data_IF_696443015679
#
_entry.id   IF_696443015679
#
_cell.length_a   1.000
_cell.length_b   1.000
_cell.length_c   1.000
_cell.angle_alpha   90.00
_cell.angle_beta   90.00
_cell.angle_gamma   90.00
#
_symmetry.space_group_name_H-M   'P 1'
#
loop_
_entity.id
_entity.type
_entity.pdbx_description
1 polymer ?
#
# COMPACT_ATOMS: atom_id res chain seq x y z
N UNK A 1 2.05 6.21 -22.30
CA UNK A 1 2.39 7.19 -21.43
C UNK A 1 1.27 6.79 -20.10
N UNK A 2 1.75 6.55 -19.10
CA UNK A 2 1.55 5.89 -17.83
C UNK A 2 0.46 6.98 -16.79
N UNK A 3 -0.91 6.43 -16.29
CA UNK A 3 -1.33 8.27 -15.60
C UNK A 3 -2.21 7.09 -14.42
N UNK A 4 -2.42 8.02 -13.12
CA UNK A 4 -3.06 7.67 -12.27
C UNK A 4 -4.63 7.55 -12.43
N UNK A 5 -5.28 6.33 -12.09
CA UNK A 5 -6.82 6.03 -12.43
C UNK A 5 -7.42 6.34 -10.81
N UNK A 6 -6.74 5.87 -9.91
CA UNK A 6 -7.56 5.45 -8.59
C UNK A 6 -6.61 5.92 -7.33
N UNK A 7 -7.06 6.16 -6.26
CA UNK A 7 -6.41 6.85 -5.00
C UNK A 7 -6.91 6.42 -3.74
N UNK A 8 -5.90 5.04 -2.60
CA UNK A 8 -6.56 5.02 -1.94
C UNK A 8 -5.89 6.10 -0.79
N UNK A 9 -6.84 6.12 0.27
CA UNK A 9 -6.40 7.12 1.51
C UNK A 9 -6.53 6.80 2.88
N UNK A 10 -5.39 6.49 3.57
CA UNK A 10 -5.41 6.11 5.03
C UNK A 10 -4.90 6.94 5.60
N UNK A 11 -5.91 6.85 6.71
CA UNK A 11 -6.16 7.79 7.86
C UNK A 11 -7.11 7.54 9.16
N UNK A 12 -7.45 8.64 9.81
CA UNK A 12 -8.82 8.51 10.80
C UNK A 12 -9.82 9.15 10.58
N UNK A 13 -10.85 8.50 11.27
CA UNK A 13 -12.28 9.17 10.31
C UNK A 13 -12.27 10.24 11.45
N UNK A 14 -12.72 11.73 10.58
CA UNK A 14 -12.97 13.04 10.54
C UNK A 14 -14.38 13.28 11.35
N UNK A 15 -14.76 14.33 12.16
CA UNK A 15 -15.45 14.66 12.92
C UNK A 15 -16.06 13.80 13.86
N UNK A 16 -17.66 13.53 14.16
CA UNK A 16 -18.26 12.75 15.08
C UNK A 16 -18.25 11.21 13.94
N UNK A 17 -17.42 10.55 14.17
CA UNK A 17 -17.62 9.09 13.76
C UNK A 17 -16.96 8.71 12.32
N UNK A 18 -16.44 9.71 11.80
CA UNK A 18 -16.45 9.75 10.09
C UNK A 18 -17.26 10.95 9.35
N UNK A 19 -18.00 11.39 9.97
CA UNK A 19 -18.88 12.02 9.10
C UNK A 19 -18.68 13.01 7.95
N UNK A 20 -17.33 13.86 8.73
CA UNK A 20 -16.49 14.65 7.69
C UNK A 20 -15.19 13.73 6.94
N UNK A 21 -15.44 12.59 6.64
CA UNK A 21 -14.64 11.71 5.74
C UNK A 21 -13.03 11.94 6.69
N UNK A 22 -12.42 11.54 5.89
CA UNK A 22 -10.70 11.12 6.46
C UNK A 22 -10.10 12.76 6.81
N UNK A 23 -9.41 12.30 8.12
CA UNK A 23 -8.79 13.39 8.68
C UNK A 23 -8.52 12.68 10.52
N UNK A 24 -7.34 12.91 10.48
CA UNK A 24 -6.43 12.87 9.85
C UNK A 24 -5.80 12.52 8.54
N UNK A 25 -5.52 12.94 7.53
CA UNK A 25 -4.60 11.94 6.38
C UNK A 25 -3.13 11.30 7.27
N UNK A 26 -2.73 10.12 7.26
CA UNK A 26 -1.54 9.40 6.76
C UNK A 26 -0.78 9.47 6.06
N UNK A 27 -1.12 8.49 5.16
CA UNK A 27 -0.65 8.76 3.84
C UNK A 27 -1.88 8.65 2.42
N UNK A 28 -1.44 8.27 1.59
CA UNK A 28 -1.97 7.99 0.04
C UNK A 28 -1.40 7.17 -0.51
N UNK A 29 -1.93 6.31 -1.38
CA UNK A 29 -2.13 5.23 -2.02
C UNK A 29 -1.82 5.82 -3.57
N UNK A 30 -1.12 5.61 -4.63
CA UNK A 30 -1.61 6.30 -5.76
C UNK A 30 -1.41 4.96 -6.38
N UNK A 31 -2.72 4.71 -7.61
CA UNK A 31 -2.87 3.56 -8.45
C UNK A 31 -2.83 3.56 -9.92
N UNK A 32 -1.72 3.51 -10.38
CA UNK A 32 -1.31 3.85 -11.70
C UNK A 32 -1.45 2.82 -12.89
N UNK A 33 -1.79 2.99 -13.97
CA UNK A 33 -1.71 2.19 -15.12
C UNK A 33 -1.29 2.72 -16.30
N UNK A 34 -0.94 0.99 -16.84
CA UNK A 34 0.05 1.41 -18.41
C UNK A 34 -0.34 0.03 -18.57
N UNK A 35 0.72 -0.50 -19.02
CA UNK A 35 0.97 -1.99 -19.46
C UNK A 35 0.86 -2.83 -18.39
N UNK A 36 1.42 -2.37 -17.01
CA UNK A 36 0.73 -2.84 -15.98
C UNK A 36 0.48 -2.25 -14.61
N UNK A 37 -0.05 -2.39 -13.84
CA UNK A 37 -0.78 -1.66 -12.59
C UNK A 37 0.31 -1.60 -11.86
N UNK A 38 0.31 -0.21 -11.07
CA UNK A 38 1.70 -0.44 -9.86
C UNK A 38 0.63 0.90 -8.71
N UNK A 39 1.20 0.38 -7.47
CA UNK A 39 0.69 1.20 -6.81
C UNK A 39 2.31 2.00 -6.23
N UNK A 40 1.67 3.20 -5.53
CA UNK A 40 2.90 4.32 -5.24
C UNK A 40 2.30 4.93 -3.58
N UNK A 41 3.43 4.75 -3.02
CA UNK A 41 2.79 5.37 -1.20
C UNK A 41 3.10 7.27 -1.53
N UNK A 42 2.43 8.15 -1.00
CA UNK A 42 2.15 9.42 -0.91
C UNK A 42 2.37 9.79 0.79
N UNK A 43 3.19 10.17 1.28
CA UNK A 43 3.02 10.55 2.90
C UNK A 43 2.75 11.67 3.11
N UNK A 44 1.77 12.14 4.11
CA UNK A 44 1.18 13.13 4.50
C UNK A 44 2.14 13.08 5.98
N UNK A 45 2.32 12.16 6.94
CA UNK A 45 2.98 11.82 7.71
C UNK A 45 4.36 11.28 7.72
N UNK A 46 4.81 12.34 7.72
CA UNK A 46 7.23 11.80 7.51
C UNK A 46 7.34 10.64 8.53
N UNK A 47 6.19 10.52 9.90
CA UNK A 47 6.31 9.33 11.18
C UNK A 47 6.33 7.63 10.37
N UNK A 48 5.68 8.13 8.82
CA UNK A 48 5.77 6.37 8.27
C UNK A 48 6.81 5.94 7.54
N UNK A 49 7.22 5.01 7.57
CA UNK A 49 8.48 4.67 6.74
C UNK A 49 8.27 3.81 6.38
N UNK A 50 8.68 3.26 4.91
CA UNK A 50 8.42 1.70 4.44
C UNK A 50 9.13 1.08 4.78
N UNK A 51 9.13 -0.51 4.50
CA UNK A 51 10.22 -1.28 4.65
C UNK A 51 11.24 -1.15 3.68
N UNK A 52 12.27 -0.91 4.16
CA UNK A 52 13.61 -0.63 3.09
C UNK A 52 13.45 0.83 2.53
N UNK A 53 13.52 0.81 1.48
CA UNK A 53 13.28 1.85 0.31
C UNK A 53 12.67 1.80 -0.54
N UNK A 54 11.57 0.66 -0.50
CA UNK A 54 10.39 0.74 -0.88
C UNK A 54 9.45 1.63 -1.42
N UNK A 55 8.94 2.26 -2.87
CA UNK A 55 8.77 3.05 -3.01
C UNK A 55 7.65 2.64 -4.15
N UNK A 56 7.46 1.22 -4.74
CA UNK A 56 7.02 1.03 -5.81
C UNK A 56 6.06 -0.67 -5.35
N UNK A 57 5.08 -1.10 -6.08
CA UNK A 57 4.54 -2.30 -5.96
C UNK A 57 4.30 -2.55 -7.16
N UNK A 58 4.16 -3.78 -8.31
CA UNK A 58 3.90 -3.79 -8.87
C UNK A 58 2.92 -5.78 -8.71
N UNK A 59 1.56 -5.53 -8.74
CA UNK A 59 0.88 -6.38 -8.18
C UNK A 59 1.07 -7.97 -9.47
N UNK A 60 0.68 -9.09 -9.13
CA UNK A 60 0.58 -10.36 -9.75
C UNK A 60 -0.12 -9.99 -11.52
N UNK A 61 -1.18 -9.12 -11.11
CA UNK A 61 -1.81 -9.26 -11.78
C UNK A 61 -2.72 -7.71 -11.55
N UNK A 62 -3.49 -6.76 -12.88
CA UNK A 62 -4.24 -5.85 -12.17
C UNK A 62 -5.53 -6.02 -11.76
N UNK A 63 -5.95 -5.45 -10.39
CA UNK A 63 -7.16 -5.78 -9.64
C UNK A 63 -6.34 -6.67 -8.77
N UNK A 64 -5.24 -7.57 -8.90
CA UNK A 64 -5.25 -8.40 -7.46
C UNK A 64 -5.95 -8.26 -6.08
N UNK A 65 -6.74 -8.84 -5.60
CA UNK A 65 -7.16 -8.45 -4.35
C UNK A 65 -6.22 -8.44 -2.72
N UNK A 66 -5.26 -8.81 -3.24
CA UNK A 66 -3.87 -8.78 -2.29
C UNK A 66 -2.90 -7.55 -2.34
N UNK A 67 -3.13 -6.77 -3.40
CA UNK A 67 -2.53 -5.41 -3.97
C UNK A 67 -2.28 -4.81 -3.37
N UNK A 68 -3.51 -4.41 -2.66
CA UNK A 68 -3.42 -3.44 -1.67
C UNK A 68 -3.13 -3.31 -0.23
N UNK A 69 -3.47 -4.73 0.58
CA UNK A 69 -3.03 -5.14 1.32
C UNK A 69 -0.99 -5.17 1.23
N UNK A 70 -0.83 -5.88 1.12
CA UNK A 70 0.72 -5.63 0.32
C UNK A 70 1.27 -4.19 -0.35
N UNK A 71 0.28 -3.33 -0.66
CA UNK A 71 1.35 -2.30 -0.44
C UNK A 71 1.11 -1.24 0.91
N UNK A 72 -0.02 -1.69 1.73
CA UNK A 72 -0.31 -1.55 3.00
C UNK A 72 0.89 -1.71 4.37
N UNK A 73 1.17 -3.26 3.87
CA UNK A 73 2.48 -4.19 4.56
C UNK A 73 3.98 -3.39 3.77
N UNK A 74 3.95 -2.80 3.07
CA UNK A 74 5.49 -2.39 2.16
C UNK A 74 5.73 -1.09 2.64
N UNK A 75 4.64 -0.12 3.19
CA UNK A 75 4.33 1.30 3.09
C UNK A 75 4.40 1.68 4.15
N UNK A 76 3.30 0.86 5.01
CA UNK A 76 3.65 0.88 6.72
C UNK A 76 3.59 -0.16 7.73
N UNK A 77 4.45 -0.54 7.85
CA UNK A 77 5.09 -1.72 8.38
C UNK A 77 5.28 -2.22 10.23
N UNK A 78 5.06 -0.91 10.44
CA UNK A 78 4.81 -0.12 11.81
C UNK A 78 3.68 -0.98 12.10
N UNK A 79 2.47 -0.59 11.30
CA UNK A 79 0.49 -0.94 11.55
C UNK A 79 0.77 -2.53 11.93
N UNK A 80 2.03 -3.32 11.14
CA UNK A 80 1.85 -4.88 11.11
C UNK A 80 3.11 -5.39 11.84
N UNK A 81 3.49 -4.89 12.89
CA UNK A 81 5.22 -4.73 13.31
C UNK A 81 4.82 -6.11 14.94
N UNK A 82 2.89 -6.57 14.74
CA UNK A 82 3.32 -7.57 15.37
C UNK A 82 2.82 -8.84 14.84
N UNK A 83 3.29 -9.02 13.58
CA UNK A 83 3.46 -9.54 12.79
C UNK A 83 4.55 -10.56 12.75
N UNK A 84 4.83 -12.12 13.25
CA UNK A 84 6.27 -12.87 13.06
C UNK A 84 7.04 -12.99 12.45
N UNK A 85 6.70 -12.89 11.13
CA UNK A 85 6.95 -13.11 9.86
C UNK A 85 7.78 -11.55 9.07
N UNK A 86 7.34 -10.45 9.51
CA UNK A 86 7.58 -9.01 9.59
C UNK A 86 9.12 -9.07 9.64
N UNK A 87 9.58 -8.92 10.78
CA UNK A 87 11.42 -8.70 10.71
C UNK A 87 12.19 -9.57 9.56
N UNK A 88 11.71 -10.57 9.58
CA UNK A 88 12.49 -11.52 8.54
C UNK A 88 12.31 -11.04 6.90
N UNK A 89 11.28 -10.60 6.32
CA UNK A 89 11.40 -9.69 5.33
C UNK A 89 11.33 -8.67 5.50
N UNK A 90 11.05 -7.72 6.65
CA UNK A 90 12.37 -6.48 6.32
C UNK A 90 13.75 -6.95 6.13
N UNK A 91 14.54 -7.28 6.90
CA UNK A 91 15.71 -7.79 6.56
C UNK A 91 16.29 -8.16 4.99
N UNK A 92 15.60 -9.24 4.77
CA UNK A 92 15.44 -9.51 3.14
C UNK A 92 15.17 -8.47 1.99
N UNK A 93 14.33 -7.65 2.37
CA UNK A 93 14.15 -6.42 1.31
C UNK A 93 15.18 -5.23 1.82
N UNK A 94 15.96 -5.45 2.47
CA UNK A 94 16.81 -4.00 2.70
C UNK A 94 16.98 -3.78 1.57
N UNK A 95 17.19 -2.14 1.08
CA UNK A 95 17.35 -1.62 -0.12
C UNK A 95 17.19 -1.95 -1.15
N UNK A 96 15.99 -2.49 -1.29
CA UNK A 96 14.86 -3.23 -2.41
C UNK A 96 13.97 -1.59 -2.54
N UNK A 97 13.54 -1.26 -3.70
CA UNK A 97 12.94 0.31 -3.65
C UNK A 97 11.47 -0.23 -4.91
N UNK A 98 11.41 -1.71 -5.36
CA UNK A 98 10.45 -1.74 -5.92
C UNK A 98 10.17 -3.30 -5.65
N UNK A 99 9.28 -3.76 -5.22
CA UNK A 99 8.53 -5.27 -5.14
C UNK A 99 8.19 -5.49 -6.53
N UNK A 100 8.33 -6.53 -7.33
CA UNK A 100 7.01 -6.85 -8.75
C UNK A 100 6.75 -8.22 -8.52
N UNK A 101 5.87 -8.89 -8.41
CA UNK A 101 5.19 -9.71 -8.24
C UNK A 101 4.66 -10.55 -9.68
N UNK A 102 5.03 -9.62 -10.51
CA UNK A 102 4.40 -10.33 -12.02
C UNK A 102 5.70 -10.53 -12.88
N UNK A 103 6.78 -10.02 -12.70
CA UNK A 103 8.14 -10.05 -13.70
C UNK A 103 9.13 -10.36 -12.76
N UNK A 104 9.07 -10.29 -11.13
CA UNK A 104 10.30 -10.73 -10.41
C UNK A 104 9.92 -11.41 -9.30
N UNK A 105 8.95 -12.51 -9.46
CA UNK A 105 8.41 -13.09 -8.12
C UNK A 105 9.27 -13.53 -7.10
N UNK A 106 10.82 -14.35 -7.92
CA UNK A 106 11.59 -14.78 -7.22
C UNK A 106 12.33 -13.96 -6.08
N UNK A 107 11.98 -12.15 -6.04
CA UNK A 107 12.89 -11.45 -5.25
C UNK A 107 11.74 -11.49 -4.37
N UNK A 108 10.67 -11.84 -4.54
CA UNK A 108 9.62 -11.76 -3.32
C UNK A 108 9.93 -12.86 -2.26
N UNK A 109 10.29 -12.10 -0.81
CA UNK A 109 10.41 -13.35 0.20
C UNK A 109 9.39 -14.59 0.28
N UNK A 110 10.01 -15.73 0.79
CA UNK A 110 8.62 -16.91 0.92
C UNK A 110 7.90 -16.94 1.74
N UNK A 111 8.40 -15.73 2.97
CA UNK A 111 8.13 -15.50 4.19
C UNK A 111 6.47 -14.28 3.90
N UNK A 112 6.68 -14.01 3.00
CA UNK A 112 5.65 -12.72 2.37
C UNK A 112 4.41 -13.18 2.11
N UNK A 113 4.00 -14.56 1.85
CA UNK A 113 2.55 -15.44 2.25
C UNK A 113 2.44 -15.43 3.35
N UNK A 114 3.03 -15.88 4.25
CA UNK A 114 2.76 -16.28 5.92
C UNK A 114 2.59 -14.62 6.57
N UNK A 115 3.46 -13.55 6.59
CA UNK A 115 2.80 -12.44 6.27
C UNK A 115 1.91 -11.70 6.15
N UNK A 116 1.33 -12.39 4.89
CA UNK A 116 0.30 -11.68 4.37
C UNK A 116 -1.13 -11.99 4.96
N UNK A 117 -1.21 -13.66 5.40
CA UNK A 117 -2.05 -14.22 6.37
C UNK A 117 -2.15 -13.51 7.87
N UNK A 118 -0.79 -13.29 8.29
CA UNK A 118 -0.82 -12.83 10.05
C UNK A 118 -1.60 -11.31 9.87
N UNK A 119 -1.06 -10.75 8.38
CA UNK A 119 -1.46 -9.48 8.06
C UNK A 119 -2.92 -9.10 7.93
N UNK A 120 -3.50 -10.09 7.53
CA UNK A 120 -4.88 -9.82 7.09
C UNK A 120 -5.84 -9.05 8.21
N UNK A 121 -6.01 -10.08 9.62
CA UNK A 121 -6.52 -9.40 10.39
C UNK A 121 -6.14 -8.15 11.02
N UNK A 122 -5.03 -7.27 10.78
CA UNK A 122 -4.75 -5.83 11.21
C UNK A 122 -5.22 -4.97 9.87
N UNK A 123 -4.84 -5.26 9.07
CA UNK A 123 -4.80 -4.78 7.43
C UNK A 123 -6.81 -4.59 7.83
N UNK A 124 -8.04 -5.49 8.34
CA UNK A 124 -9.00 -5.48 8.23
C UNK A 124 -9.52 -4.18 9.27
N UNK A 125 -8.27 -4.17 9.90
CA UNK A 125 -8.51 -2.93 11.43
C UNK A 125 -8.18 -1.47 10.39
N UNK A 126 -7.34 -1.16 9.37
CA UNK A 126 -7.62 -0.16 9.12
C UNK A 126 -8.42 0.80 8.38
N UNK A 127 -8.32 1.73 8.48
CA UNK A 127 -9.59 2.92 7.83
C UNK A 127 -8.42 3.37 6.31
N UNK A 128 -9.86 2.94 5.62
CA UNK A 128 -9.56 3.04 3.76
C UNK A 128 -9.91 3.53 3.38
N UNK A 129 -10.30 4.60 3.10
CA UNK A 129 -11.35 5.08 1.59
C UNK A 129 -10.82 5.08 0.22
N UNK A 130 -11.43 4.98 -0.60
CA UNK A 130 -11.34 4.73 -1.85
C UNK A 130 -12.04 6.45 -2.59
N UNK A 131 -11.34 6.61 -3.50
CA UNK A 131 -11.39 7.38 -4.58
C UNK A 131 -10.93 7.17 -5.80
N UNK A 132 -11.83 7.67 -7.18
CA UNK A 132 -11.43 7.35 -8.44
C UNK A 132 -11.14 8.62 -9.21
N UNK A 133 -9.80 8.43 -10.07
CA UNK A 133 -9.86 10.00 -10.49
C UNK A 133 -10.18 10.05 -11.76
N UNK A 134 -11.52 11.28 -11.94
CA UNK A 134 -12.22 12.18 -12.65
C UNK A 134 -11.30 13.28 -13.45
N UNK A 135 -11.49 13.14 -14.48
CA UNK A 135 -10.36 14.39 -15.09
C UNK A 135 -11.79 15.78 -14.70
N UNK A 136 -11.97 16.89 -13.98
CA UNK A 136 -12.79 17.87 -14.16
C UNK A 136 -12.59 18.76 -15.75
N UNK A 137 -13.81 18.30 -15.87
CA UNK A 137 -13.92 19.52 -17.26
C UNK A 137 -14.18 20.86 -16.60
N UNK A 138 -13.69 21.71 -17.57
CA UNK A 138 -13.84 23.07 -17.27
C UNK A 138 -14.94 23.57 -16.64
N UNK A 139 -15.31 24.41 -15.61
CA UNK A 139 -16.09 24.70 -14.73
C UNK A 139 -16.47 25.73 -15.97
#
# INVERSE_FOLDING_TARGET
>A
MAGYFQIYVIGEPGGIFGADGVNPIKFMILVGNSDRQWLEPVYVDNAIVPIGNLRVIIPAYPNDPNSLMDACIAFCPEHFRTCPSLEKVCKLLKGIDCLDFNLSPEQIPSDWYSLRKEAKPLFNTMKIWQADLVQVKGI
#
